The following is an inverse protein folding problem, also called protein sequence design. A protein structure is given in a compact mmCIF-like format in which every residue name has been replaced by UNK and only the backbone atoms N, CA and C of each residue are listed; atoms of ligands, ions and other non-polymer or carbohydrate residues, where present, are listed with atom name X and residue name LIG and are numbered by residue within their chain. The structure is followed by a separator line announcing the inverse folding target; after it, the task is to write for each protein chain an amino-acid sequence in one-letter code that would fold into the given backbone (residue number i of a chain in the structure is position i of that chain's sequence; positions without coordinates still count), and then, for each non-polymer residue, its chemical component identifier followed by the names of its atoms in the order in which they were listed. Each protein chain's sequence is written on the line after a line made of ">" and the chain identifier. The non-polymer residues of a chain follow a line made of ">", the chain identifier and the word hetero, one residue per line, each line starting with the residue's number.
data_IF_337200838651
#
_entry.id   IF_337200838651
#
_cell.length_a   1.000
_cell.length_b   1.000
_cell.length_c   1.000
_cell.angle_alpha   90.00
_cell.angle_beta   90.00
_cell.angle_gamma   90.00
#
_symmetry.space_group_name_H-M   'P 1'
#
loop_
_entity.id
_entity.type
_entity.pdbx_description
1 polymer ?
#
# COMPACT_ATOMS: atom_id res chain seq x y z
N UNK A 1 10.96 12.35 34.54
CA UNK A 1 9.68 12.60 33.75
C UNK A 1 9.13 11.29 34.34
N UNK A 2 7.84 11.44 34.61
CA UNK A 2 7.42 9.75 34.93
C UNK A 2 7.13 9.89 33.18
N UNK A 3 6.49 8.10 33.03
CA UNK A 3 6.33 8.13 31.50
C UNK A 3 4.82 8.16 31.76
N UNK A 4 3.83 9.09 30.75
CA UNK A 4 2.53 8.85 30.76
C UNK A 4 1.73 7.64 31.13
N UNK A 5 1.12 7.17 31.56
CA UNK A 5 0.54 6.16 31.94
C UNK A 5 -0.94 5.74 30.88
N UNK A 6 0.08 4.67 30.08
CA UNK A 6 -1.24 4.18 29.24
C UNK A 6 -2.04 3.20 29.70
N UNK A 7 -2.69 3.58 30.72
CA UNK A 7 -3.35 2.23 31.67
C UNK A 7 -4.89 3.21 31.30
N UNK A 8 -5.17 4.12 30.90
CA UNK A 8 -6.14 4.86 30.84
C UNK A 8 -6.62 4.21 29.41
N UNK A 9 -7.91 3.23 29.76
CA UNK A 9 -9.02 2.65 28.91
C UNK A 9 -9.41 3.61 28.33
N UNK A 10 -8.30 2.52 26.56
CA UNK A 10 -8.68 2.82 25.72
C UNK A 10 -10.43 2.34 25.30
N UNK A 11 -10.99 3.17 25.40
CA UNK A 11 -11.95 3.04 25.22
C UNK A 11 -12.60 2.79 23.66
N UNK A 12 -13.74 1.37 24.36
CA UNK A 12 -13.90 0.56 23.36
C UNK A 12 -13.82 0.81 21.86
N UNK A 13 -14.77 2.25 21.22
CA UNK A 13 -14.72 2.95 20.82
C UNK A 13 -13.33 3.16 20.06
N UNK A 14 -12.41 3.89 20.44
CA UNK A 14 -11.01 4.00 20.02
C UNK A 14 -10.22 2.76 19.58
N UNK A 15 -10.26 1.73 20.06
CA UNK A 15 -9.87 -0.06 19.68
C UNK A 15 -10.92 0.14 18.66
N UNK A 16 -11.65 -0.16 18.17
CA UNK A 16 -12.54 -0.04 16.98
C UNK A 16 -12.03 0.75 15.66
N UNK A 17 -12.20 1.95 16.40
CA UNK A 17 -11.07 2.91 15.24
C UNK A 17 -9.81 2.15 14.74
N UNK A 18 -8.79 1.95 15.34
CA UNK A 18 -7.60 1.42 15.55
C UNK A 18 -7.70 0.51 14.51
N UNK A 19 -8.36 -0.96 15.13
CA UNK A 19 -8.58 -2.01 14.55
C UNK A 19 -9.27 -1.74 13.19
N UNK A 20 -10.29 -0.92 12.53
CA UNK A 20 -10.54 -0.41 11.23
C UNK A 20 -9.60 -0.14 10.36
N UNK A 21 -8.81 1.36 10.74
CA UNK A 21 -7.30 1.69 9.99
C UNK A 21 -6.72 0.55 10.20
N UNK A 22 -6.59 -0.17 10.98
CA UNK A 22 -5.36 -1.87 10.41
C UNK A 22 -5.93 -2.53 9.47
N UNK A 23 -6.93 -2.93 9.56
CA UNK A 23 -7.69 -3.35 8.82
C UNK A 23 -7.29 -3.05 7.71
N UNK A 24 -7.94 -1.62 6.98
CA UNK A 24 -7.95 -0.76 5.94
C UNK A 24 -6.26 -0.88 5.40
N UNK A 25 -5.37 -0.41 6.28
CA UNK A 25 -3.82 -0.24 5.42
C UNK A 25 -3.53 -1.80 5.67
N UNK A 26 -4.05 -2.96 6.54
CA UNK A 26 -3.71 -4.36 5.77
C UNK A 26 -3.76 -4.61 4.50
N UNK A 27 -5.35 -4.29 3.98
CA UNK A 27 -5.97 -4.88 3.09
C UNK A 27 -5.26 -3.56 2.00
N UNK A 28 -4.67 -2.79 1.63
CA UNK A 28 -3.38 -1.87 1.40
C UNK A 28 -2.49 -2.44 0.84
N UNK A 29 -1.40 -2.64 1.61
CA UNK A 29 -0.70 -3.30 2.23
C UNK A 29 -0.70 -4.92 0.91
N UNK A 30 -1.65 -5.61 0.91
CA UNK A 30 -1.94 -6.78 0.62
C UNK A 30 -2.09 -6.44 -0.90
N UNK A 31 -2.81 -5.46 -1.31
CA UNK A 31 -3.05 -5.29 -2.59
C UNK A 31 -1.76 -4.70 -3.27
N UNK A 32 -0.93 -4.16 -2.86
CA UNK A 32 0.35 -3.70 -3.42
C UNK A 32 1.79 -4.67 -3.15
N UNK A 33 1.66 -5.53 -1.94
CA UNK A 33 2.69 -6.62 -2.07
C UNK A 33 2.68 -7.86 -3.21
N UNK A 34 3.20 -6.95 -4.25
CA UNK A 34 3.38 -8.01 -5.22
C UNK A 34 4.70 -6.95 -6.20
N UNK A 35 5.67 -7.84 -6.18
CA UNK A 35 6.96 -7.48 -7.22
C UNK A 35 6.54 -6.37 -8.16
N UNK A 36 5.94 -6.73 -8.78
CA UNK A 36 4.59 -6.14 -10.60
C UNK A 36 4.33 -4.59 -10.44
N UNK A 37 3.67 -5.34 -8.74
CA UNK A 37 2.96 -3.61 -8.88
C UNK A 37 3.60 -2.85 -8.18
N UNK A 38 4.42 -3.42 -7.19
CA UNK A 38 5.72 -2.51 -6.53
C UNK A 38 6.67 -1.76 -7.83
N UNK A 39 6.81 -2.32 -8.79
CA UNK A 39 7.85 -1.30 -9.56
C UNK A 39 7.15 -0.79 -10.51
N UNK A 40 5.83 -1.05 -10.95
CA UNK A 40 5.39 0.19 -11.50
C UNK A 40 4.90 1.40 -10.31
N UNK A 41 4.26 0.99 -9.27
CA UNK A 41 4.31 2.40 -8.01
C UNK A 41 5.35 3.01 -7.76
N UNK A 42 6.62 2.58 -8.27
CA UNK A 42 8.11 3.18 -8.14
C UNK A 42 8.16 4.00 -9.44
N UNK A 43 7.93 3.68 -9.93
CA UNK A 43 8.11 4.66 -11.66
C UNK A 43 6.83 5.50 -11.71
N UNK A 44 5.24 5.11 -11.55
CA UNK A 44 4.92 5.86 -11.46
C UNK A 44 5.11 7.28 -10.49
N UNK A 45 5.73 6.85 -9.03
CA UNK A 45 6.14 7.72 -7.78
C UNK A 45 6.95 9.00 -8.08
N UNK A 46 7.49 8.67 -9.78
CA UNK A 46 8.78 9.64 -10.15
C UNK A 46 7.63 11.06 -11.62
N UNK A 47 6.59 10.35 -11.73
CA UNK A 47 6.00 10.50 -12.50
C UNK A 47 5.06 10.06 -13.87
N UNK A 48 4.21 11.02 -14.07
CA UNK A 48 3.23 9.94 -14.96
C UNK A 48 4.07 9.35 -16.29
N UNK A 49 3.73 8.09 -16.31
CA UNK A 49 4.14 6.95 -17.69
C UNK A 49 2.56 6.25 -18.47
N UNK A 50 2.85 6.87 -19.59
CA UNK A 50 2.43 5.74 -20.21
C UNK A 50 2.48 4.30 -19.85
N UNK A 51 1.45 3.15 -20.27
CA UNK A 51 1.28 1.78 -20.31
C UNK A 51 2.63 1.04 -21.20
N UNK A 52 2.87 1.95 -21.96
CA UNK A 52 4.32 1.43 -23.36
C UNK A 52 5.36 1.72 -22.83
N UNK A 53 5.51 2.78 -21.58
CA UNK A 53 6.85 3.43 -21.12
C UNK A 53 6.70 2.24 -19.86
N UNK A 54 5.77 1.86 -19.43
CA UNK A 54 5.92 0.77 -18.02
C UNK A 54 6.32 -0.58 -18.60
N UNK A 55 5.98 -0.97 -19.79
CA UNK A 55 6.34 -2.01 -20.12
C UNK A 55 7.48 -2.16 -21.03
N UNK A 56 8.44 -1.49 -21.35
CA UNK A 56 9.79 -1.04 -21.40
C UNK A 56 10.40 -1.11 -20.52
N UNK A 57 10.49 -0.23 -19.53
CA UNK A 57 10.83 0.07 -18.33
C UNK A 57 10.64 -1.61 -16.97
N UNK A 58 10.07 -2.41 -17.36
CA UNK A 58 9.80 -3.45 -16.73
C UNK A 58 9.90 -4.66 -17.36
N UNK A 59 10.76 -4.60 -18.40
CA UNK A 59 10.89 -5.60 -19.61
C UNK A 59 10.16 -7.21 -19.45
N UNK A 60 8.69 -7.01 -19.38
CA UNK A 60 7.70 -7.62 -18.50
C UNK A 60 6.92 -7.69 -20.38
N UNK A 61 6.53 -8.62 -20.31
CA UNK A 61 5.44 -8.92 -21.86
C UNK A 61 4.01 -8.45 -20.64
N UNK A 62 3.78 -7.62 -22.06
CA UNK A 62 2.80 -6.43 -22.06
C UNK A 62 1.33 -7.13 -21.42
N UNK A 63 1.34 -8.67 -21.96
CA UNK A 63 -0.04 -9.02 -20.74
C UNK A 63 -0.01 -9.19 -19.27
N UNK A 64 0.97 -9.11 -19.09
CA UNK A 64 1.03 -8.58 -17.62
C UNK A 64 1.09 -7.36 -16.66
N UNK A 65 1.23 -6.47 -17.52
CA UNK A 65 1.39 -5.12 -17.03
C UNK A 65 -0.37 -4.66 -16.92
N UNK A 66 -1.32 -4.87 -18.05
CA UNK A 66 -2.36 -4.58 -18.04
C UNK A 66 -3.52 -5.15 -16.78
N UNK A 67 -2.96 -6.64 -16.89
CA UNK A 67 -3.54 -7.57 -15.60
C UNK A 67 -3.30 -6.57 -14.10
N UNK A 68 -1.81 -5.75 -13.97
CA UNK A 68 -1.63 -5.57 -12.87
C UNK A 68 -2.25 -4.16 -12.05
N UNK A 69 -2.50 -3.61 -13.08
CA UNK A 69 -3.49 -2.19 -13.19
C UNK A 69 -5.15 -2.89 -12.99
#
# INVERSE_FOLDING_TARGET
>A
MPLPDMSSEMGNDEMDRIAKSAAEAAAFLKAIAHEGRLMILCNLASGEKSVTELEELLSTRQASVSQQL
#
